data_IF_116606414960
#
_entry.id   IF_116606414960
#
_cell.length_a   1.000
_cell.length_b   1.000
_cell.length_c   1.000
_cell.angle_alpha   90.00
_cell.angle_beta   90.00
_cell.angle_gamma   90.00
#
_symmetry.space_group_name_H-M   'P 1'
#
loop_
_entity.id
_entity.type
_entity.pdbx_description
1 polymer ?
#
# COMPACT_ATOMS: atom_id res chain seq x y z
N UNK A 1 -4.00 -6.73 -3.16
CA UNK A 1 -2.00 -6.53 -2.74
C UNK A 1 -1.42 -5.00 -3.69
N UNK A 2 -0.44 -4.36 -3.17
CA UNK A 2 -0.19 -3.86 -4.25
C UNK A 2 1.51 -3.95 -4.09
N UNK A 3 2.21 -3.80 -5.04
CA UNK A 3 3.77 -3.44 -5.40
C UNK A 3 4.15 -2.41 -6.36
N UNK A 4 5.24 -1.82 -6.30
CA UNK A 4 5.73 -0.32 -6.72
C UNK A 4 6.88 -0.22 -6.39
N UNK A 5 7.34 0.66 -6.86
CA UNK A 5 8.87 1.47 -6.73
C UNK A 5 8.84 3.02 -6.48
N UNK A 6 9.62 3.21 -5.76
CA UNK A 6 9.69 4.96 -5.31
C UNK A 6 10.27 5.53 -6.63
N UNK A 7 10.18 6.94 -6.93
CA UNK A 7 10.79 7.88 -7.70
C UNK A 7 12.24 7.67 -7.74
N UNK A 8 12.71 8.09 -9.06
CA UNK A 8 13.93 8.24 -9.02
C UNK A 8 14.66 8.90 -8.06
N UNK A 9 15.58 8.31 -7.33
CA UNK A 9 16.09 9.64 -6.09
C UNK A 9 15.15 9.35 -4.69
N UNK A 10 14.19 9.39 -4.66
CA UNK A 10 13.55 8.88 -3.06
C UNK A 10 13.94 7.60 -2.39
N UNK A 11 14.34 8.01 -1.54
CA UNK A 11 15.26 6.48 -0.86
C UNK A 11 13.63 6.11 0.21
N UNK A 12 13.70 4.51 -0.33
CA UNK A 12 12.47 3.72 0.67
C UNK A 12 12.33 3.90 1.67
N UNK A 13 13.12 4.27 2.53
CA UNK A 13 13.04 4.29 3.90
C UNK A 13 11.85 5.71 4.25
N UNK A 14 11.99 6.55 3.44
CA UNK A 14 10.85 7.91 3.45
C UNK A 14 9.26 7.17 3.25
N UNK A 15 9.30 6.29 2.50
CA UNK A 15 8.07 5.40 2.24
C UNK A 15 7.76 4.75 3.61
N UNK A 16 8.48 4.28 4.19
CA UNK A 16 8.18 3.59 5.66
C UNK A 16 7.75 4.56 6.64
N UNK A 17 8.82 5.32 6.68
CA UNK A 17 8.41 6.46 7.71
C UNK A 17 6.74 7.12 7.40
N UNK A 18 6.52 7.61 6.06
CA UNK A 18 5.23 8.35 5.91
C UNK A 18 4.25 7.01 5.68
N UNK A 19 3.94 5.35 5.83
CA UNK A 19 3.57 4.53 5.92
C UNK A 19 2.82 4.70 7.27
N UNK A 20 3.88 4.38 8.08
CA UNK A 20 3.80 4.25 9.21
C UNK A 20 2.92 5.30 10.10
N UNK A 21 3.23 7.10 9.89
CA UNK A 21 2.72 8.03 10.30
C UNK A 21 1.40 8.34 9.97
N UNK A 22 1.63 7.92 8.53
CA UNK A 22 0.46 8.81 7.85
C UNK A 22 -0.68 8.03 7.22
N UNK A 23 -0.19 7.15 6.31
CA UNK A 23 -1.46 6.01 5.20
C UNK A 23 -1.56 5.13 6.15
N UNK A 24 -1.05 4.36 6.51
CA UNK A 24 -1.74 3.17 7.37
C UNK A 24 -2.81 3.49 8.85
N UNK A 25 -2.21 4.32 9.59
CA UNK A 25 -2.97 5.03 10.47
C UNK A 25 -4.61 5.69 9.76
N UNK A 26 -4.19 6.12 8.82
CA UNK A 26 -5.16 7.09 8.16
C UNK A 26 -6.30 5.84 7.61
N UNK A 27 -5.90 5.26 6.97
CA UNK A 27 -6.81 4.11 5.82
C UNK A 27 -7.40 2.96 7.50
N UNK A 28 -6.69 2.81 8.02
CA UNK A 28 -6.86 1.94 9.49
C UNK A 28 -7.54 2.62 10.10
N UNK A 29 -8.19 3.90 10.24
CA UNK A 29 -9.22 4.48 11.30
C UNK A 29 -10.46 4.34 10.48
N UNK A 30 -10.62 4.16 9.26
CA UNK A 30 -11.85 3.38 8.67
C UNK A 30 -12.21 1.94 8.62
N UNK A 31 -11.99 1.48 10.09
CA UNK A 31 -12.04 0.06 10.04
C UNK A 31 -13.15 -0.79 9.46
N UNK A 32 -14.22 -0.10 9.18
CA UNK A 32 -15.43 -0.63 8.57
C UNK A 32 -15.43 -1.09 6.90
N UNK A 33 -14.31 -0.58 7.00
CA UNK A 33 -13.74 -0.63 4.80
C UNK A 33 -12.45 -0.92 4.81
N UNK A 34 -11.60 -0.44 5.82
CA UNK A 34 -10.05 -1.31 6.01
C UNK A 34 -10.46 -2.42 6.95
N UNK A 35 -9.51 -3.63 6.74
CA UNK A 35 -10.00 -4.42 7.94
C UNK A 35 -8.10 -4.80 8.29
N UNK A 36 -7.39 -4.64 7.19
CA UNK A 36 -5.81 -4.57 7.69
C UNK A 36 -5.22 -4.46 6.45
N UNK A 37 -4.13 -4.11 6.94
CA UNK A 37 -2.75 -3.11 6.19
C UNK A 37 -1.35 -2.95 6.72
N UNK A 38 -0.71 -4.12 5.65
CA UNK A 38 0.64 -4.14 6.08
C UNK A 38 1.42 -3.41 5.13
N UNK A 39 2.68 -2.85 5.16
CA UNK A 39 3.51 -2.88 4.54
C UNK A 39 4.86 -3.05 4.39
N UNK A 40 5.64 -3.80 3.36
CA UNK A 40 6.99 -4.85 3.51
C UNK A 40 8.13 -3.40 2.63
N UNK A 41 8.78 -3.38 3.52
CA UNK A 41 10.33 -3.25 2.19
C UNK A 41 10.93 -4.52 1.76
N UNK A 42 11.07 -4.10 -0.02
CA UNK A 42 12.13 -5.05 -0.79
C UNK A 42 13.60 -5.09 0.03
N UNK A 43 13.95 -6.24 0.42
CA UNK A 43 15.31 -5.88 1.09
C UNK A 43 16.52 -7.06 0.03
N UNK A 44 15.54 -7.62 -0.70
CA UNK A 44 16.21 -8.90 -1.65
C UNK A 44 15.59 -9.20 -2.93
N UNK A 45 16.05 -8.93 -4.12
CA UNK A 45 14.89 -9.47 -5.36
C UNK A 45 15.94 -10.41 -6.21
N UNK A 46 15.67 -11.42 -6.31
CA UNK A 46 17.02 -12.59 -6.85
C UNK A 46 16.70 -12.89 -8.18
N UNK A 47 16.06 -11.92 -8.64
CA UNK A 47 15.33 -12.03 -9.81
C UNK A 47 15.47 -10.86 -10.61
N UNK A 48 15.36 -10.11 -10.08
CA UNK A 48 16.10 -8.83 -10.58
C UNK A 48 14.30 -7.66 -10.98
N UNK A 49 13.06 -8.33 -10.49
CA UNK A 49 12.05 -8.27 -10.09
C UNK A 49 11.77 -6.59 -9.29
N UNK A 50 10.93 -5.58 -10.35
CA UNK A 50 11.36 -4.11 -10.12
C UNK A 50 10.28 -3.54 -8.66
N UNK A 51 10.69 -3.84 -7.74
CA UNK A 51 9.74 -3.55 -6.33
C UNK A 51 10.53 -2.54 -5.11
N UNK A 52 9.88 -2.14 -5.07
CA UNK A 52 10.67 -1.36 -3.44
C UNK A 52 9.86 -1.55 -2.59
N UNK A 53 8.13 -1.97 -2.64
CA UNK A 53 7.59 -2.19 -1.58
C UNK A 53 6.57 -2.98 -1.66
N UNK A 54 6.14 -3.74 -1.52
CA UNK A 54 5.01 -4.97 -1.15
C UNK A 54 4.27 -4.09 0.05
N UNK A 55 2.55 -3.95 -0.29
CA UNK A 55 1.87 -3.17 0.14
C UNK A 55 0.27 -4.57 0.42
N UNK A 56 -0.26 -4.92 1.42
CA UNK A 56 -1.52 -6.18 1.51
C UNK A 56 -2.06 -5.20 2.46
N UNK A 57 -3.46 -4.71 1.10
CA UNK A 57 -4.04 -4.26 2.25
C UNK A 57 -5.69 -4.99 2.22
N UNK A 58 -6.52 -5.37 3.12
CA UNK A 58 -7.33 -6.01 3.26
C UNK A 58 -9.04 -5.30 3.48
N UNK A 59 -9.65 -5.02 2.12
CA UNK A 59 -11.14 -4.01 2.25
C UNK A 59 -12.19 -5.20 2.28
N UNK A 60 -13.71 -4.66 3.23
CA UNK A 60 -14.46 -5.10 3.37
C UNK A 60 -15.20 -5.37 1.45
N UNK A 61 -15.36 -4.23 0.77
CA UNK A 61 -15.70 -4.58 -0.58
C UNK A 61 -14.92 -3.54 -1.18
N UNK A 62 -14.53 -3.51 -2.25
CA UNK A 62 -13.85 -2.77 -3.47
C UNK A 62 -13.87 -1.15 -3.69
N UNK A 63 -15.47 -1.29 -3.99
CA UNK A 63 -16.42 -0.40 -4.38
C UNK A 63 -16.00 1.13 -3.51
N UNK A 64 -16.53 0.38 -2.33
CA UNK A 64 -16.54 1.31 -0.68
C UNK A 64 -15.15 1.87 -0.56
N UNK A 65 -14.15 0.88 -0.82
CA UNK A 65 -12.75 1.92 -0.87
C UNK A 65 -12.52 2.34 -1.67
N UNK A 66 -12.87 2.77 -3.26
CA UNK A 66 -12.76 3.33 -3.91
C UNK A 66 -13.69 4.77 -3.85
N UNK A 67 -14.74 4.52 -3.27
CA UNK A 67 -15.60 5.86 -3.12
C UNK A 67 -14.76 6.83 -1.98
N UNK A 68 -14.10 5.91 -0.96
CA UNK A 68 -13.70 6.30 0.08
C UNK A 68 -11.92 6.89 -0.08
N UNK A 69 -11.59 6.39 -0.96
CA UNK A 69 -9.97 6.82 -1.13
C UNK A 69 -10.54 7.82 -2.21
N UNK A 70 -11.24 7.93 -3.42
CA UNK A 70 -10.97 9.18 -4.25
C UNK A 70 -12.05 10.55 -3.49
N UNK A 71 -13.06 10.12 -2.83
CA UNK A 71 -13.95 11.48 -2.27
C UNK A 71 -13.59 11.37 -0.80
N UNK A 72 -12.81 10.99 0.02
CA UNK A 72 -12.94 11.03 1.27
C UNK A 72 -11.82 12.42 1.98
N UNK A 73 -12.24 13.56 2.02
CA UNK A 73 -11.05 14.18 2.49
C UNK A 73 -9.81 13.86 3.63
N UNK A 74 -10.03 12.90 4.08
CA UNK A 74 -9.44 12.34 5.26
C UNK A 74 -8.06 11.36 4.95
N UNK A 75 -8.28 10.91 3.37
CA UNK A 75 -7.37 10.20 2.46
C UNK A 75 -6.66 11.11 1.61
N UNK A 76 -6.58 12.57 1.58
CA UNK A 76 -6.20 13.47 1.06
C UNK A 76 -4.82 13.38 0.94
N UNK A 77 -3.72 13.31 2.57
CA UNK A 77 -2.27 13.20 2.87
C UNK A 77 -1.74 11.58 2.47
N UNK A 78 -2.53 10.89 2.30
CA UNK A 78 -2.41 9.71 1.76
C UNK A 78 -2.22 10.37 0.24
N UNK A 79 -2.94 10.44 -0.23
CA UNK A 79 -2.89 9.86 -1.59
C UNK A 79 -1.60 11.25 -2.10
N UNK A 80 -1.75 12.70 -1.64
CA UNK A 80 -0.26 13.45 -1.69
C UNK A 80 0.71 12.92 -1.67
N UNK A 81 1.14 12.07 -0.30
CA UNK A 81 2.30 11.61 0.54
C UNK A 81 2.60 10.21 -0.96
N UNK A 82 1.62 9.55 -1.36
CA UNK A 82 1.98 8.62 -2.30
C UNK A 82 1.95 8.98 -3.37
N UNK A 83 1.58 10.34 -4.31
CA UNK A 83 2.64 11.20 -5.26
C UNK A 83 3.42 11.69 -5.06
N UNK A 84 3.72 12.07 -3.79
CA UNK A 84 5.75 12.58 -3.60
C UNK A 84 6.45 11.38 -3.62
N UNK A 85 6.29 10.13 -3.56
CA UNK A 85 7.11 9.51 -3.26
C UNK A 85 7.21 7.74 -4.37
N UNK A 86 6.34 8.12 -4.68
CA UNK A 86 6.02 6.30 -5.27
C UNK A 86 6.03 6.75 -6.92
N UNK A 87 6.56 5.60 -7.18
CA UNK A 87 6.45 5.85 -9.04
C UNK A 87 5.27 5.33 -9.77
N UNK A 88 4.34 6.23 -10.06
CA UNK A 88 3.10 5.55 -10.67
C UNK A 88 2.95 4.44 -11.62
N UNK A 89 3.88 4.59 -13.01
CA UNK A 89 4.45 3.60 -13.52
C UNK A 89 3.84 2.31 -13.09
N UNK A 90 4.82 2.44 -11.96
CA UNK A 90 5.17 0.75 -11.59
C UNK A 90 4.11 0.27 -10.48
N UNK A 91 3.28 1.25 -10.35
CA UNK A 91 2.08 0.11 -9.47
C UNK A 91 1.57 -1.31 -9.91
N UNK A 92 1.58 -2.06 -9.43
CA UNK A 92 0.81 -3.20 -9.78
C UNK A 92 0.04 -3.44 -8.59
N UNK A 93 -1.58 -3.61 -8.71
CA UNK A 93 -2.68 -3.97 -7.77
C UNK A 93 -2.86 -5.72 -8.03
N UNK A 94 -3.07 -6.51 -7.64
CA UNK A 94 -3.72 -7.58 -7.54
C UNK A 94 -4.76 -7.75 -6.78
N UNK A 95 -5.36 -8.37 -6.92
CA UNK A 95 -6.73 -9.00 -5.99
C UNK A 95 -6.49 -10.33 -5.69
N UNK A 96 -6.45 -11.00 -4.48
CA UNK A 96 -5.86 -12.01 -3.89
C UNK A 96 -6.82 -12.68 -3.14
N UNK A 97 -6.49 -13.91 -3.04
CA UNK A 97 -7.77 -14.62 -2.39
C UNK A 97 -6.21 -15.68 -0.92
N UNK A 98 -6.76 -15.70 0.31
CA UNK A 98 -5.50 -16.24 0.81
C UNK A 98 -5.76 -17.89 0.34
N UNK A 99 -4.71 -18.05 0.61
CA UNK A 99 -4.69 -19.99 0.25
C UNK A 99 -4.40 -20.41 1.67
N UNK A 100 -5.38 -21.14 2.16
CA UNK A 100 -5.10 -21.40 3.56
C UNK A 100 -4.12 -22.69 3.76
N UNK A 101 -3.07 -22.27 4.52
CA UNK A 101 -1.96 -23.24 4.94
C UNK A 101 -2.59 -24.18 6.01
N UNK A 102 -2.22 -25.50 5.82
CA UNK A 102 -1.91 -26.26 6.72
C UNK A 102 -1.04 -26.08 8.13
N UNK A 103 -1.45 -25.19 9.20
CA UNK A 103 -0.63 -25.25 10.02
C UNK A 103 0.46 -26.78 10.73
N UNK A 104 1.28 -26.95 10.87
CA UNK A 104 1.98 -27.93 11.23
C UNK A 104 1.28 -28.13 13.11
#
# INVERSE_FOLDING_TARGET
MNLFSMLPGVDPAEFERFSSEVDRPTCLAHSGIVRRFEAFRVTDAPDGAPADILEVMEVADWAEWEQLRDNHPTLKPVIEGFDALVDPATVRTYFTTAIPGELP
#
